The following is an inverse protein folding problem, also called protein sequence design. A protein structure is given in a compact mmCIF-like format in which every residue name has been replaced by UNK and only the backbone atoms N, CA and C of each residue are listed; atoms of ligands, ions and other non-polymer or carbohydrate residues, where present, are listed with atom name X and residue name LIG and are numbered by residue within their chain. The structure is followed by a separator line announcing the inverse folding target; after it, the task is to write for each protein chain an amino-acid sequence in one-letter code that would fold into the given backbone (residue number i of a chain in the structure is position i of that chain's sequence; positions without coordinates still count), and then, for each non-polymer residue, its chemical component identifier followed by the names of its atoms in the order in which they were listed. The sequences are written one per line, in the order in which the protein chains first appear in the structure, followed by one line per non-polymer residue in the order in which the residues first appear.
data_IF_111858384722
#
_entry.id   IF_111858384722
#
_cell.length_a   1.000
_cell.length_b   1.000
_cell.length_c   1.000
_cell.angle_alpha   90.00
_cell.angle_beta   90.00
_cell.angle_gamma   90.00
#
_symmetry.space_group_name_H-M   'P 1'
#
loop_
_entity.id
_entity.type
_entity.pdbx_description
1 polymer ?
#
# COMPACT_ATOMS: atom_id res chain seq x y z
N UNK A 1 -14.24 -36.74 -71.76
CA UNK A 1 -14.43 -35.52 -71.82
C UNK A 1 -14.95 -34.87 -70.62
N UNK A 2 -13.60 -34.55 -69.50
CA UNK A 2 -13.68 -33.61 -68.27
C UNK A 2 -12.63 -32.91 -67.81
N UNK A 3 -12.04 -32.58 -68.98
CA UNK A 3 -10.55 -31.24 -68.51
C UNK A 3 -10.76 -29.44 -68.80
N UNK A 4 -12.03 -29.32 -69.42
CA UNK A 4 -12.46 -28.22 -69.97
C UNK A 4 -12.95 -26.88 -68.55
N UNK A 5 -14.20 -28.06 -67.89
CA UNK A 5 -14.94 -26.96 -66.63
C UNK A 5 -13.87 -26.37 -65.42
N UNK A 6 -12.92 -27.19 -64.94
CA UNK A 6 -12.04 -26.21 -64.23
C UNK A 6 -11.09 -25.37 -64.55
N UNK A 7 -10.47 -25.38 -65.60
CA UNK A 7 -10.39 -23.83 -65.70
C UNK A 7 -10.87 -22.96 -65.97
N UNK A 8 -12.09 -22.74 -66.32
CA UNK A 8 -12.76 -21.50 -66.49
C UNK A 8 -13.07 -21.07 -65.39
N UNK A 9 -13.53 -22.28 -64.27
CA UNK A 9 -13.99 -21.61 -63.08
C UNK A 9 -12.93 -20.78 -62.08
N UNK A 10 -11.65 -21.14 -62.33
CA UNK A 10 -10.41 -21.09 -61.62
C UNK A 10 -9.76 -19.19 -61.97
N UNK A 11 -10.45 -18.79 -63.19
CA UNK A 11 -9.76 -18.02 -63.87
C UNK A 11 -11.20 -16.51 -63.70
N UNK A 12 -12.26 -16.97 -63.51
CA UNK A 12 -13.41 -16.23 -63.19
C UNK A 12 -13.20 -15.19 -61.39
N UNK A 13 -12.83 -16.89 -60.76
CA UNK A 13 -12.83 -16.73 -59.28
C UNK A 13 -11.35 -15.55 -58.84
N UNK A 14 -10.23 -15.51 -59.94
CA UNK A 14 -9.14 -14.60 -59.71
C UNK A 14 -9.49 -13.30 -60.39
N UNK A 15 -10.02 -13.22 -61.25
CA UNK A 15 -10.65 -11.88 -61.65
C UNK A 15 -11.49 -11.05 -60.63
N UNK A 16 -12.47 -11.70 -60.03
CA UNK A 16 -13.37 -11.19 -59.24
C UNK A 16 -11.97 -10.81 -57.73
N UNK A 17 -11.77 -11.54 -57.15
CA UNK A 17 -10.66 -11.09 -56.18
C UNK A 17 -9.78 -10.26 -56.72
N UNK A 18 -9.24 -10.00 -57.87
CA UNK A 18 -8.28 -8.59 -57.97
C UNK A 18 -9.01 -7.75 -58.22
N UNK A 19 -10.34 -7.46 -58.80
CA UNK A 19 -11.44 -6.27 -58.52
C UNK A 19 -11.90 -6.21 -57.34
N UNK A 20 -12.10 -6.82 -55.85
CA UNK A 20 -12.02 -6.77 -54.68
C UNK A 20 -11.20 -6.20 -54.07
N UNK A 21 -10.09 -6.17 -54.46
CA UNK A 21 -9.02 -6.06 -53.96
C UNK A 21 -8.28 -4.60 -54.16
N UNK A 22 -8.83 -4.14 -55.74
CA UNK A 22 -8.52 -2.85 -56.30
C UNK A 22 -9.86 -2.14 -55.66
N UNK A 23 -10.95 -2.44 -55.33
CA UNK A 23 -11.81 -1.52 -54.61
C UNK A 23 -11.52 -1.22 -53.47
N UNK A 24 -11.22 -2.16 -52.57
CA UNK A 24 -10.60 -2.02 -51.45
C UNK A 24 -9.55 -0.96 -51.35
N UNK A 25 -8.60 -1.16 -51.62
CA UNK A 25 -7.57 0.04 -51.89
C UNK A 25 -7.70 1.63 -52.22
N UNK A 26 -9.08 1.34 -53.37
CA UNK A 26 -9.67 2.89 -53.80
C UNK A 26 -10.01 3.20 -52.70
N UNK A 27 -11.16 2.73 -51.68
CA UNK A 27 -11.63 3.33 -50.24
C UNK A 27 -10.46 3.52 -49.24
N UNK A 28 -9.51 2.88 -48.82
CA UNK A 28 -8.61 3.30 -48.27
C UNK A 28 -8.07 4.83 -48.10
N UNK A 29 -7.59 4.80 -49.93
CA UNK A 29 -6.85 6.14 -50.22
C UNK A 29 -7.62 7.56 -50.08
N UNK A 30 -9.33 7.25 -50.36
CA UNK A 30 -10.41 8.20 -50.14
C UNK A 30 -10.57 8.75 -49.15
N UNK A 31 -10.51 7.84 -48.11
CA UNK A 31 -10.59 7.79 -46.47
C UNK A 31 -9.92 8.58 -46.23
N UNK A 32 -8.50 8.38 -46.15
CA UNK A 32 -7.31 8.83 -45.56
C UNK A 32 -7.13 9.93 -46.32
N UNK A 33 -7.64 11.23 -47.46
CA UNK A 33 -7.65 12.09 -48.02
C UNK A 33 -8.97 13.05 -47.42
N UNK A 34 -10.09 12.31 -47.24
CA UNK A 34 -10.92 12.97 -46.32
C UNK A 34 -11.29 13.34 -44.63
N UNK A 35 -10.35 12.08 -44.16
CA UNK A 35 -10.32 12.11 -42.78
C UNK A 35 -9.24 13.35 -42.12
N UNK A 36 -8.26 13.39 -43.03
CA UNK A 36 -7.00 14.47 -42.58
C UNK A 36 -7.66 15.73 -42.93
N UNK A 37 -8.07 16.08 -43.56
CA UNK A 37 -8.41 17.40 -44.30
C UNK A 37 -10.37 17.64 -43.48
N UNK A 38 -10.78 16.74 -42.68
CA UNK A 38 -11.77 17.11 -41.68
C UNK A 38 -11.55 17.55 -40.47
N UNK A 39 -10.54 16.91 -39.97
CA UNK A 39 -9.88 17.16 -38.46
C UNK A 39 -8.96 18.08 -38.13
N UNK A 40 -8.33 18.65 -39.20
CA UNK A 40 -7.95 20.15 -39.14
C UNK A 40 -8.86 21.42 -39.49
N UNK A 41 -10.03 21.21 -40.25
CA UNK A 41 -11.12 22.39 -40.16
C UNK A 41 -11.83 22.14 -39.32
N UNK A 42 -11.87 21.35 -38.24
CA UNK A 42 -12.65 21.00 -36.99
C UNK A 42 -12.34 21.20 -36.11
N UNK A 43 -10.53 20.97 -35.76
CA UNK A 43 -10.14 21.41 -34.66
C UNK A 43 -9.97 23.30 -35.01
N UNK A 44 -9.79 23.88 -36.36
CA UNK A 44 -9.77 25.15 -36.12
C UNK A 44 -11.08 26.16 -36.28
N UNK A 45 -12.44 25.59 -36.19
CA UNK A 45 -13.35 26.10 -35.94
C UNK A 45 -13.68 26.09 -34.43
N UNK A 46 -13.33 24.82 -33.65
CA UNK A 46 -13.46 24.85 -31.77
C UNK A 46 -12.80 26.02 -31.22
N UNK A 47 -11.69 26.25 -31.19
CA UNK A 47 -11.05 27.42 -30.51
C UNK A 47 -11.08 28.80 -30.68
N UNK A 48 -12.58 28.81 -30.93
CA UNK A 48 -13.02 30.07 -30.47
C UNK A 48 -13.71 30.19 -29.59
N UNK A 49 -13.69 30.76 -28.56
CA UNK A 49 -15.00 30.94 -27.23
C UNK A 49 -14.43 29.69 -26.11
N UNK A 50 -13.20 29.81 -25.38
CA UNK A 50 -13.63 29.75 -23.66
C UNK A 50 -12.74 30.06 -23.70
N UNK A 51 -12.05 31.71 -23.14
CA UNK A 51 -11.75 31.88 -22.01
C UNK A 51 -12.19 31.50 -20.84
N UNK A 52 -11.82 31.18 -19.81
CA UNK A 52 -12.27 31.44 -18.82
C UNK A 52 -10.93 30.80 -17.87
N UNK A 53 -10.79 31.49 -17.37
CA UNK A 53 -9.45 31.36 -16.17
C UNK A 53 -9.89 30.31 -15.05
N UNK A 54 -9.15 28.73 -14.46
CA UNK A 54 -8.45 28.81 -13.49
C UNK A 54 -6.74 28.53 -13.76
N UNK A 55 -6.66 28.99 -12.84
CA UNK A 55 -5.03 28.77 -12.87
C UNK A 55 -4.83 27.22 -12.14
N UNK A 56 -4.42 26.35 -12.65
CA UNK A 56 -3.66 25.05 -11.76
C UNK A 56 -2.26 25.46 -11.75
N UNK A 57 -2.37 25.21 -10.37
CA UNK A 57 -0.38 25.32 -10.48
C UNK A 57 -0.07 24.54 -11.11
N UNK A 58 1.09 25.11 -12.23
CA UNK A 58 1.80 24.26 -13.17
C UNK A 58 2.86 23.72 -12.32
N UNK A 59 2.56 22.14 -11.54
CA UNK A 59 3.46 21.62 -11.25
C UNK A 59 4.45 21.05 -12.54
N UNK A 60 5.38 21.60 -12.40
CA UNK A 60 7.07 21.21 -13.31
C UNK A 60 7.27 19.81 -12.61
N UNK A 61 7.46 18.51 -13.06
CA UNK A 61 8.19 18.16 -12.42
C UNK A 61 8.98 17.24 -13.69
N UNK A 62 10.67 17.25 -13.21
CA UNK A 62 11.77 17.50 -14.11
C UNK A 62 11.50 15.77 -14.25
N UNK A 63 11.09 14.99 -15.40
CA UNK A 63 11.71 13.52 -16.06
C UNK A 63 13.02 13.41 -16.58
N UNK A 64 13.21 12.24 -16.08
CA UNK A 64 14.85 11.42 -16.43
C UNK A 64 14.68 10.91 -17.45
N UNK A 65 14.36 10.76 -18.86
CA UNK A 65 14.59 10.10 -20.05
C UNK A 65 15.94 9.50 -20.69
N UNK A 66 16.62 7.94 -20.57
CA UNK A 66 17.26 7.67 -21.38
C UNK A 66 17.14 7.39 -22.51
N UNK A 67 17.78 7.91 -23.65
CA UNK A 67 18.19 7.61 -24.77
C UNK A 67 19.79 7.20 -25.27
N UNK A 68 19.28 6.04 -25.83
CA UNK A 68 20.86 5.65 -26.62
C UNK A 68 21.30 6.41 -27.61
N UNK A 69 22.35 6.74 -27.99
CA UNK A 69 23.08 7.24 -28.65
C UNK A 69 23.21 6.23 -29.99
N UNK A 70 23.70 6.49 -31.04
CA UNK A 70 24.06 5.65 -32.02
C UNK A 70 25.01 4.86 -31.87
N UNK A 71 26.17 4.97 -30.55
CA UNK A 71 27.60 4.14 -30.51
C UNK A 71 26.81 3.30 -29.16
N UNK A 72 25.78 3.54 -28.77
CA UNK A 72 25.05 2.42 -27.75
C UNK A 72 25.07 2.93 -26.00
N UNK A 73 25.80 4.43 -26.26
CA UNK A 73 25.87 4.73 -24.43
C UNK A 73 24.61 5.55 -24.24
N UNK A 74 24.27 5.39 -22.68
CA UNK A 74 23.73 5.56 -22.41
C UNK A 74 23.49 7.17 -21.95
N UNK A 75 22.61 8.40 -22.79
CA UNK A 75 22.49 9.36 -22.43
C UNK A 75 21.33 9.54 -21.77
N UNK A 76 21.45 10.80 -20.52
CA UNK A 76 20.66 10.85 -19.64
C UNK A 76 20.23 11.98 -19.91
N UNK A 77 19.39 12.08 -20.86
CA UNK A 77 18.61 13.39 -20.80
C UNK A 77 17.57 13.89 -19.73
N UNK A 78 17.07 14.79 -18.61
CA UNK A 78 16.38 15.42 -17.98
C UNK A 78 15.75 16.23 -18.82
N UNK A 79 14.31 15.63 -19.20
CA UNK A 79 12.89 16.14 -19.51
C UNK A 79 12.04 16.59 -18.13
N UNK A 80 11.73 18.15 -18.61
CA UNK A 80 10.61 18.03 -17.76
C UNK A 80 8.99 17.88 -18.28
N UNK A 81 8.56 16.80 -17.48
CA UNK A 81 7.04 16.61 -18.24
C UNK A 81 6.17 17.30 -17.51
N UNK A 82 5.58 18.33 -18.54
CA UNK A 82 4.19 19.10 -18.25
C UNK A 82 3.20 18.32 -17.92
N UNK A 83 2.22 17.92 -16.76
CA UNK A 83 1.38 17.53 -16.56
C UNK A 83 0.05 18.34 -16.92
N UNK A 84 -0.25 19.07 -18.10
CA UNK A 84 -1.32 19.75 -18.38
C UNK A 84 -2.74 19.34 -17.96
N UNK A 85 -2.84 18.46 -16.93
CA UNK A 85 -4.12 17.61 -16.88
C UNK A 85 -4.51 16.41 -17.77
N UNK A 86 -3.37 15.89 -18.90
CA UNK A 86 -3.76 14.68 -20.40
C UNK A 86 -3.04 13.46 -19.07
N UNK A 87 -3.79 12.70 -19.42
CA UNK A 87 -2.98 11.02 -19.18
C UNK A 87 -2.07 11.27 -19.93
N UNK A 88 -0.98 10.77 -18.96
CA UNK A 88 0.08 9.82 -19.64
C UNK A 88 0.46 8.57 -19.86
N UNK A 89 1.27 8.41 -20.84
CA UNK A 89 1.60 6.41 -20.48
C UNK A 89 2.55 6.09 -19.81
N UNK A 90 2.55 4.76 -19.43
CA UNK A 90 3.34 4.32 -17.99
C UNK A 90 4.71 4.61 -18.31
N UNK A 91 5.27 4.66 -19.63
CA UNK A 91 6.46 5.08 -19.82
C UNK A 91 6.78 6.68 -18.96
N UNK A 92 5.72 8.02 -19.22
CA UNK A 92 5.77 9.08 -19.15
C UNK A 92 5.87 9.09 -17.63
N UNK A 93 4.88 8.08 -16.38
CA UNK A 93 4.47 8.35 -15.50
C UNK A 93 6.01 7.45 -14.79
N UNK A 94 6.74 6.86 -15.18
CA UNK A 94 7.78 6.27 -14.84
C UNK A 94 8.80 6.96 -14.81
N UNK A 95 9.20 7.70 -16.26
CA UNK A 95 9.92 8.93 -15.87
C UNK A 95 10.29 10.13 -14.96
N UNK A 96 8.69 10.28 -15.06
CA UNK A 96 8.29 11.29 -14.43
C UNK A 96 8.61 11.70 -12.88
N UNK A 97 8.36 10.17 -11.93
CA UNK A 97 8.60 9.66 -11.11
C UNK A 97 9.55 8.66 -10.15
N UNK A 98 10.46 8.43 -11.11
CA UNK A 98 11.11 7.24 -11.00
C UNK A 98 12.36 7.70 -9.93
N UNK A 99 12.87 9.21 -10.13
CA UNK A 99 13.97 9.80 -8.96
C UNK A 99 13.08 9.91 -7.59
N UNK A 100 12.01 9.84 -7.65
CA UNK A 100 11.07 10.39 -6.21
C UNK A 100 10.85 8.91 -5.60
N UNK A 101 11.25 7.15 -6.11
CA UNK A 101 11.12 6.49 -5.61
C UNK A 101 12.41 5.96 -4.94
N UNK A 102 12.52 5.19 -4.22
CA UNK A 102 13.11 4.79 -3.30
C UNK A 102 13.61 3.32 -2.86
N UNK A 103 15.01 2.70 -3.18
CA UNK A 103 15.30 1.58 -2.24
C UNK A 103 15.42 1.63 -0.69
N UNK A 104 15.06 0.59 -0.22
CA UNK A 104 14.90 0.51 1.34
C UNK A 104 15.73 -1.13 1.19
N UNK A 105 16.69 -0.90 1.81
CA UNK A 105 17.56 -1.97 2.52
C UNK A 105 17.57 -2.28 3.88
N UNK A 106 17.62 -2.88 5.16
CA UNK A 106 17.47 -3.18 6.21
C UNK A 106 18.09 -4.34 7.03
N UNK A 107 18.74 -4.19 7.82
CA UNK A 107 19.57 -4.93 8.54
C UNK A 107 19.34 -5.46 9.72
N UNK A 108 18.99 -6.33 9.88
CA UNK A 108 18.42 -7.16 11.46
C UNK A 108 18.72 -8.17 11.95
N UNK A 109 19.69 -7.23 13.17
CA UNK A 109 20.53 -8.34 13.88
C UNK A 109 19.85 -9.23 15.10
N UNK A 110 19.67 -10.21 14.66
CA UNK A 110 19.26 -11.16 15.89
C UNK A 110 20.14 -12.35 16.72
N UNK A 111 20.38 -11.59 18.34
CA UNK A 111 20.98 -12.83 18.83
C UNK A 111 20.56 -13.82 19.25
N UNK A 112 21.08 -15.00 19.30
CA UNK A 112 20.43 -16.26 19.53
C UNK A 112 21.79 -16.89 20.25
N UNK A 113 21.51 -17.09 21.62
CA UNK A 113 22.39 -18.11 22.52
C UNK A 113 24.30 -16.89 22.38
N UNK A 114 23.86 -15.75 21.96
CA UNK A 114 25.26 -15.50 21.62
C UNK A 114 25.98 -15.44 20.34
N UNK A 115 25.33 -15.85 19.70
CA UNK A 115 25.39 -16.02 18.25
C UNK A 115 24.40 -14.75 17.35
N UNK A 116 25.29 -13.56 17.15
CA UNK A 116 24.67 -12.89 16.26
C UNK A 116 24.62 -12.96 14.83
N UNK A 117 23.29 -12.91 14.28
CA UNK A 117 22.49 -13.32 12.87
C UNK A 117 22.20 -12.13 12.29
N UNK A 118 23.02 -11.49 11.07
CA UNK A 118 22.30 -10.66 10.58
C UNK A 118 21.78 -10.99 9.47
N UNK A 119 20.45 -10.44 9.10
CA UNK A 119 19.87 -11.19 7.81
C UNK A 119 19.42 -9.31 7.35
N UNK A 120 19.52 -9.44 5.98
CA UNK A 120 18.84 -8.08 5.11
C UNK A 120 17.63 -8.68 4.57
N UNK A 121 16.52 -7.41 4.85
CA UNK A 121 15.24 -7.35 4.12
C UNK A 121 15.20 -6.42 2.91
N UNK A 122 14.49 -6.30 2.21
CA UNK A 122 14.71 -5.13 1.17
C UNK A 122 12.81 -4.57 0.63
N UNK A 123 12.26 -3.51 0.36
CA UNK A 123 11.85 -3.08 0.47
C UNK A 123 12.14 -1.58 -0.43
N UNK A 124 10.18 -1.07 -0.55
CA UNK A 124 10.55 0.52 -1.38
C UNK A 124 10.22 1.22 -0.89
N UNK A 125 10.03 2.55 -1.08
CA UNK A 125 9.72 3.97 -0.58
C UNK A 125 9.67 4.64 -2.08
N UNK A 126 8.95 6.43 -1.10
CA UNK A 126 9.11 7.54 -2.15
C UNK A 126 8.95 8.52 -0.88
N UNK A 127 9.71 9.54 -1.85
CA UNK A 127 10.31 11.03 -1.50
C UNK A 127 8.66 11.68 -1.17
N UNK A 128 8.67 11.87 0.02
CA UNK A 128 7.18 13.19 -0.21
C UNK A 128 7.58 14.52 -0.21
N UNK A 129 8.74 14.78 0.72
CA UNK A 129 9.21 16.91 0.46
C UNK A 129 10.34 16.57 0.05
N UNK A 130 10.77 17.87 -0.33
CA UNK A 130 12.46 18.23 -0.47
C UNK A 130 13.56 17.77 0.26
N UNK A 131 12.73 17.57 1.69
CA UNK A 131 13.63 17.82 2.65
C UNK A 131 14.17 16.43 3.07
N UNK A 132 13.47 15.69 2.74
CA UNK A 132 13.78 14.10 2.91
C UNK A 132 13.05 13.12 3.51
N UNK A 133 11.66 13.65 3.97
CA UNK A 133 11.01 12.51 4.15
C UNK A 133 10.25 11.90 3.43
N UNK A 134 10.18 9.97 3.34
CA UNK A 134 10.12 9.13 2.91
C UNK A 134 9.09 8.25 3.46
N UNK A 135 8.12 7.67 2.57
CA UNK A 135 6.86 7.17 3.26
C UNK A 135 7.39 5.64 2.53
N UNK A 136 6.84 4.16 3.41
CA UNK A 136 7.21 3.24 3.07
C UNK A 136 5.98 1.95 4.02
N UNK A 137 6.08 0.97 3.89
CA UNK A 137 5.62 0.04 4.85
C UNK A 137 6.52 -0.27 6.26
N UNK A 138 5.64 -0.44 6.90
CA UNK A 138 6.21 -0.60 8.66
C UNK A 138 6.80 -1.99 8.64
N UNK A 139 6.17 -3.47 7.61
CA UNK A 139 6.81 -4.37 7.67
C UNK A 139 7.93 -4.74 7.22
N UNK A 140 8.64 -3.57 6.13
CA UNK A 140 9.90 -3.23 5.45
C UNK A 140 10.93 -3.00 6.64
N UNK A 141 10.50 -2.13 7.48
CA UNK A 141 11.53 -1.61 8.50
C UNK A 141 11.86 -2.49 9.97
N UNK A 142 10.47 -3.27 10.20
CA UNK A 142 9.87 -4.24 11.33
C UNK A 142 11.31 -5.07 12.13
N UNK A 143 11.93 -4.19 13.29
CA UNK A 143 12.91 -5.08 14.01
C UNK A 143 14.28 -4.85 12.97
N UNK A 144 13.99 -3.74 12.41
CA UNK A 144 15.63 -3.33 11.68
C UNK A 144 15.76 -2.65 12.96
N UNK A 145 17.52 -2.58 13.04
CA UNK A 145 18.43 -1.94 13.65
C UNK A 145 19.42 -1.46 12.80
N UNK A 146 19.23 -1.20 11.85
CA UNK A 146 19.87 -0.01 10.56
C UNK A 146 18.93 -0.02 9.21
N UNK A 147 18.47 1.53 9.08
CA UNK A 147 17.52 1.46 7.77
C UNK A 147 18.94 2.43 6.66
N UNK A 148 18.72 1.35 5.29
CA UNK A 148 19.28 2.37 4.21
C UNK A 148 18.47 2.48 2.88
N UNK A 149 18.25 3.93 2.93
CA UNK A 149 17.84 4.23 1.77
C UNK A 149 18.60 4.55 0.73
N UNK A 150 18.50 4.02 -1.03
CA UNK A 150 19.14 4.18 -2.11
C UNK A 150 18.01 5.11 -3.12
N UNK A 151 18.77 5.77 -3.67
CA UNK A 151 17.83 6.69 -4.56
C UNK A 151 18.50 6.14 -6.39
N UNK A 152 17.28 6.60 -7.03
CA UNK A 152 17.42 5.90 -8.29
C UNK A 152 19.26 6.21 -9.05
N UNK A 153 19.78 7.29 -8.74
CA UNK A 153 21.29 7.78 -8.83
C UNK A 153 22.23 6.88 -8.37
N UNK A 154 21.46 5.46 -7.28
CA UNK A 154 22.57 4.96 -6.42
C UNK A 154 22.90 5.62 -5.52
N UNK A 155 22.90 6.76 -5.02
CA UNK A 155 23.63 7.75 -3.74
C UNK A 155 22.36 6.82 -2.89
N UNK A 156 22.99 6.30 -1.73
CA UNK A 156 22.92 5.83 -0.32
C UNK A 156 23.03 6.62 1.12
N UNK A 157 22.10 6.97 1.50
CA UNK A 157 21.57 7.29 3.31
C UNK A 157 21.46 6.48 3.93
N UNK A 158 22.04 6.59 5.19
CA UNK A 158 21.44 5.87 6.55
C UNK A 158 19.91 6.90 6.41
N UNK A 159 19.11 6.19 6.96
CA UNK A 159 17.67 6.89 7.21
C UNK A 159 17.76 6.74 8.87
N UNK A 160 16.92 7.50 9.61
CA UNK A 160 16.29 7.72 10.32
C UNK A 160 14.55 7.40 10.32
N UNK A 161 14.30 6.44 11.44
CA UNK A 161 12.61 6.45 11.94
C UNK A 161 12.00 7.50 12.42
N UNK A 162 10.93 8.18 11.69
CA UNK A 162 10.14 9.36 12.31
C UNK A 162 9.44 8.56 13.34
N UNK A 163 8.45 7.60 12.62
CA UNK A 163 7.60 7.13 13.65
C UNK A 163 6.92 6.17 12.43
N UNK A 164 5.79 5.25 12.97
CA UNK A 164 5.41 3.98 12.59
C UNK A 164 4.08 4.10 13.05
N UNK A 165 3.00 3.30 12.15
CA UNK A 165 1.69 2.81 12.47
C UNK A 165 1.69 1.35 11.57
N UNK A 166 1.63 0.58 12.76
CA UNK A 166 1.99 -0.86 12.58
C UNK A 166 0.45 -1.53 11.75
N UNK A 167 -0.57 -0.56 12.35
CA UNK A 167 -1.89 -1.68 12.44
C UNK A 167 -2.29 -0.85 10.69
N UNK A 168 -1.81 0.03 10.28
CA UNK A 168 -2.12 0.52 9.27
C UNK A 168 -0.71 0.21 8.31
N UNK A 169 0.03 -0.17 8.44
CA UNK A 169 1.50 -0.66 7.56
C UNK A 169 2.52 0.26 7.29
N UNK A 170 2.41 1.35 7.74
CA UNK A 170 3.11 2.92 7.28
C UNK A 170 4.19 2.98 8.46
N UNK A 171 5.07 3.57 7.45
CA UNK A 171 6.51 4.07 8.26
C UNK A 171 6.88 5.11 7.59
N UNK A 172 7.51 6.11 8.44
CA UNK A 172 7.71 7.44 7.27
C UNK A 172 9.53 7.46 8.12
N UNK A 173 10.03 7.78 7.46
CA UNK A 173 12.08 7.68 7.20
C UNK A 173 11.97 9.07 6.93
N UNK A 174 13.57 9.42 7.39
CA UNK A 174 14.04 10.99 7.30
C UNK A 174 15.64 10.45 7.31
N UNK A 175 15.55 11.36 5.91
CA UNK A 175 16.69 11.03 5.14
C UNK A 175 17.62 12.74 4.73
N UNK A 176 18.73 12.84 5.36
CA UNK A 176 19.59 14.10 4.73
C UNK A 176 20.32 13.98 3.44
N UNK A 177 19.25 14.56 2.36
CA UNK A 177 19.24 14.48 1.16
C UNK A 177 19.42 15.68 0.40
N UNK A 178 20.03 15.96 -0.74
CA UNK A 178 20.08 17.57 -1.56
C UNK A 178 19.31 17.56 -2.49
N UNK A 179 18.54 18.23 -2.95
CA UNK A 179 18.18 17.93 -4.28
C UNK A 179 17.35 16.98 -5.21
N UNK A 180 16.45 16.70 -3.63
CA UNK A 180 15.23 15.68 -3.57
C UNK A 180 14.27 15.95 -4.22
N UNK A 181 14.20 15.08 -5.07
CA UNK A 181 12.55 15.09 -5.91
C UNK A 181 11.19 14.65 -5.47
N UNK A 182 9.89 15.35 -4.61
CA UNK A 182 9.07 14.36 -4.04
C UNK A 182 7.94 14.15 -4.99
N UNK A 183 7.25 13.41 -4.67
CA UNK A 183 5.98 12.72 -5.57
C UNK A 183 5.18 13.99 -5.34
N UNK A 184 4.13 13.73 -6.45
CA UNK A 184 2.18 14.77 -6.18
C UNK A 184 1.85 13.47 -5.55
N UNK A 185 1.01 13.80 -4.27
CA UNK A 185 -0.48 13.06 -3.37
C UNK A 185 -1.26 13.24 -4.64
N UNK A 186 -1.66 11.88 -5.10
CA UNK A 186 -3.44 12.31 -5.84
C UNK A 186 -4.35 12.37 -4.62
N UNK A 187 -5.57 11.54 -4.93
CA UNK A 187 -7.04 11.28 -3.77
C UNK A 187 -6.54 9.46 -4.34
N UNK A 188 -7.29 8.79 -3.50
CA UNK A 188 -7.60 7.29 -4.08
C UNK A 188 -9.01 7.49 -4.03
N UNK A 189 -9.83 8.83 -3.10
CA UNK A 189 -11.42 8.50 -3.61
C UNK A 189 -11.57 9.32 -4.82
N UNK A 190 -10.55 9.47 -6.22
CA UNK A 190 -11.05 9.88 -6.99
C UNK A 190 -11.08 8.26 -7.82
N UNK A 191 -10.42 7.04 -7.38
CA UNK A 191 -10.25 6.07 -8.40
C UNK A 191 -11.25 5.23 -8.88
N UNK A 192 -12.03 4.63 -9.82
CA UNK A 192 -12.93 3.69 -10.25
C UNK A 192 -12.06 2.57 -10.25
N UNK A 193 -13.20 1.25 -10.02
CA UNK A 193 -12.90 0.00 -10.90
C UNK A 193 -12.40 0.04 -12.21
N UNK A 194 -11.35 -0.45 -12.79
CA UNK A 194 -10.94 -0.20 -14.25
C UNK A 194 -9.74 1.02 -14.86
N UNK A 195 -10.04 1.95 -13.65
CA UNK A 195 -8.82 2.67 -13.74
C UNK A 195 -7.20 2.21 -14.05
N UNK A 196 -6.56 2.69 -14.71
CA UNK A 196 -5.08 2.09 -15.00
C UNK A 196 -4.19 3.02 -14.54
N UNK A 197 -3.23 1.76 -13.42
CA UNK A 197 -2.46 2.41 -12.72
C UNK A 197 -1.14 1.93 -13.16
N UNK A 198 0.25 1.93 -12.26
CA UNK A 198 1.43 1.55 -12.22
C UNK A 198 2.06 1.87 -11.41
N UNK A 199 2.58 0.87 -10.57
CA UNK A 199 3.29 0.34 -9.33
C UNK A 199 4.94 0.31 -10.17
N UNK A 200 5.74 1.36 -9.13
CA UNK A 200 7.20 1.38 -8.95
C UNK A 200 7.75 1.00 -7.82
N UNK A 201 8.45 0.40 -7.51
CA UNK A 201 9.75 -0.69 -6.61
C UNK A 201 11.18 -0.84 -7.57
N UNK A 202 11.61 -0.76 -6.24
CA UNK A 202 12.76 -1.69 -6.38
C UNK A 202 12.99 -2.94 -5.57
N UNK A 203 12.18 -3.91 -6.39
CA UNK A 203 12.48 -5.52 -6.13
C UNK A 203 13.56 -5.98 -6.25
N UNK A 204 13.92 -6.52 -4.76
CA UNK A 204 15.09 -7.48 -4.23
C UNK A 204 16.28 -6.45 -4.02
N UNK A 205 16.58 -5.40 -3.92
CA UNK A 205 17.40 -4.32 -4.06
C UNK A 205 18.08 -4.20 -5.35
N UNK A 206 18.63 -5.43 -6.02
CA UNK A 206 19.78 -4.98 -6.69
C UNK A 206 19.18 -5.15 -8.39
N UNK A 207 17.41 -4.61 -8.34
CA UNK A 207 16.97 -4.69 -9.78
C UNK A 207 16.62 -3.36 -9.87
N UNK A 208 17.46 -2.36 -10.93
CA UNK A 208 17.34 -0.99 -10.73
C UNK A 208 15.72 -0.69 -11.20
N UNK A 209 15.40 0.04 -9.87
CA UNK A 209 13.60 0.10 -9.83
C UNK A 209 12.78 0.00 -11.08
N UNK A 210 11.98 -1.02 -10.88
CA UNK A 210 10.80 -1.34 -11.97
C UNK A 210 9.65 -1.23 -12.02
N UNK A 211 8.97 -1.30 -13.16
CA UNK A 211 7.57 -0.64 -13.16
C UNK A 211 6.85 -1.51 -13.31
N UNK A 212 5.22 -1.54 -12.64
CA UNK A 212 4.48 -2.95 -13.24
C UNK A 212 3.22 -2.55 -13.12
N UNK A 213 2.12 -2.30 -14.32
CA UNK A 213 1.08 -1.57 -14.78
C UNK A 213 0.02 -2.80 -14.87
N UNK A 214 -1.45 -2.41 -14.52
CA UNK A 214 -2.71 -3.10 -14.45
C UNK A 214 -3.44 -1.46 -14.37
N UNK A 215 -4.79 -2.57 -14.11
CA UNK A 215 -5.75 -1.62 -13.33
C UNK A 215 -6.44 -1.96 -11.74
N UNK A 216 -7.48 -1.02 -11.28
CA UNK A 216 -8.04 -0.62 -10.32
C UNK A 216 -8.79 -2.23 -10.47
N UNK A 217 -8.23 -3.00 -9.52
CA UNK A 217 -9.44 -4.35 -9.58
C UNK A 217 -10.73 -4.50 -9.10
N UNK A 218 -10.69 -4.02 -7.60
CA UNK A 218 -11.26 -3.46 -6.73
C UNK A 218 -11.12 -2.28 -5.13
N UNK A 219 -12.26 -1.85 -5.03
CA UNK A 219 -12.16 -0.79 -3.97
C UNK A 219 -12.68 -1.49 -2.74
N UNK A 220 -12.08 -1.17 -1.27
CA UNK A 220 -12.51 -1.19 -0.24
C UNK A 220 -12.45 -2.63 0.12
N UNK A 221 -11.14 -2.99 -0.45
CA UNK A 221 -11.21 -4.47 0.14
C UNK A 221 -11.01 -4.47 1.59
N UNK A 222 -11.63 -5.42 2.19
CA UNK A 222 -11.34 -5.72 3.39
C UNK A 222 -10.34 -7.04 3.60
N UNK A 223 -9.11 -7.04 4.46
CA UNK A 223 -8.66 -8.51 4.64
C UNK A 223 -8.22 -8.46 6.14
N UNK A 224 -8.38 -9.60 6.25
CA UNK A 224 -8.07 -9.66 7.74
C UNK A 224 -6.97 -10.95 7.94
N UNK A 225 -5.57 -10.27 8.77
CA UNK A 225 -4.58 -11.22 8.65
C UNK A 225 -4.33 -11.67 10.12
N UNK A 226 -4.33 -12.52 10.73
CA UNK A 226 -3.91 -12.92 11.93
C UNK A 226 -5.72 -11.99 13.44
N UNK A 227 -5.14 -11.79 13.88
CA UNK A 227 -5.66 -10.26 15.11
C UNK A 227 -5.80 -9.41 14.63
N UNK A 228 -5.14 -9.10 13.76
CA UNK A 228 -4.93 -7.16 12.98
C UNK A 228 -6.14 -7.62 12.03
N UNK A 229 -7.49 -6.08 12.32
CA UNK A 229 -8.17 -5.97 11.46
C UNK A 229 -7.80 -5.07 10.53
N UNK A 230 -7.95 -4.97 9.33
CA UNK A 230 -7.48 -4.79 8.09
C UNK A 230 -8.68 -3.64 7.56
N UNK A 231 -7.84 -2.46 6.71
CA UNK A 231 -8.47 -1.39 6.36
C UNK A 231 -8.79 -1.82 4.93
N UNK A 232 -9.50 -0.72 4.46
CA UNK A 232 -10.13 -0.70 3.15
C UNK A 232 -9.24 -1.07 2.02
N UNK A 233 -8.40 -1.72 1.61
CA UNK A 233 -7.54 -1.63 1.16
C UNK A 233 -7.78 -1.47 -1.39
N UNK A 234 -6.99 -0.58 -1.84
CA UNK A 234 -7.08 -0.84 -3.17
C UNK A 234 -6.66 -2.20 -3.95
N UNK A 235 -7.57 -3.02 -4.48
CA UNK A 235 -7.36 -4.49 -5.09
C UNK A 235 -6.36 -3.70 -6.55
N UNK A 236 -5.01 -4.43 -6.97
CA UNK A 236 -4.52 -4.28 -8.40
C UNK A 236 -4.54 -5.55 -9.12
N UNK A 237 -4.55 -5.51 -10.57
CA UNK A 237 -3.34 -6.63 -10.95
C UNK A 237 -2.19 -6.39 -11.59
N UNK A 238 -1.73 -5.36 -10.63
CA UNK A 238 -0.18 -5.27 -11.31
C UNK A 238 0.59 -6.38 -10.15
N UNK A 239 1.56 -6.78 -11.10
CA UNK A 239 2.62 -7.69 -10.23
C UNK A 239 3.01 -7.15 -8.95
N UNK A 240 2.43 -7.14 -8.03
CA UNK A 240 3.12 -6.84 -6.54
C UNK A 240 3.70 -7.98 -5.77
N UNK A 241 5.13 -8.06 -5.53
CA UNK A 241 5.69 -8.65 -4.87
C UNK A 241 6.72 -8.78 -4.01
N UNK A 242 7.54 -9.18 -2.77
CA UNK A 242 8.21 -9.10 -2.33
C UNK A 242 9.57 -8.00 -2.78
N UNK A 243 9.59 -6.80 -2.13
CA UNK A 243 10.80 -5.42 -2.56
C UNK A 243 10.17 -4.34 -3.47
N UNK A 244 8.96 -4.80 -3.91
CA UNK A 244 7.92 -3.88 -4.09
C UNK A 244 6.52 -3.18 -2.90
N UNK A 245 6.91 -3.42 -1.91
CA UNK A 245 6.55 -3.04 -0.69
C UNK A 245 6.72 -1.64 -0.08
N UNK A 246 6.23 -0.93 -0.04
CA UNK A 246 6.30 0.07 0.61
C UNK A 246 6.15 1.45 -0.54
N UNK A 247 6.61 0.68 -2.37
CA UNK A 247 6.64 1.24 -3.43
C UNK A 247 5.06 2.25 -3.90
N UNK A 248 5.43 3.05 -4.43
CA UNK A 248 4.03 4.01 -4.79
C UNK A 248 3.53 3.18 -6.15
N UNK A 249 1.84 3.30 -5.64
CA UNK A 249 0.93 3.50 -6.79
C UNK A 249 0.88 4.58 -7.19
N UNK A 250 0.87 4.90 -8.95
CA UNK A 250 0.70 6.21 -9.72
C UNK A 250 -0.94 5.61 -10.74
N UNK A 251 -1.61 6.91 -10.62
CA UNK A 251 -2.55 7.10 -11.63
C UNK A 251 -1.94 7.44 -13.12
N UNK A 252 -2.36 7.39 -13.82
CA UNK A 252 -2.52 8.05 -14.76
C UNK A 252 -1.87 9.18 -15.49
N UNK A 253 -1.98 10.64 -14.18
CA UNK A 253 -1.77 11.68 -14.27
C UNK A 253 -0.12 11.74 -13.60
N UNK A 254 0.71 10.35 -13.14
CA UNK A 254 1.67 10.94 -11.92
C UNK A 254 1.71 10.88 -10.90
N UNK A 255 0.32 10.87 -10.19
CA UNK A 255 -0.14 11.10 -9.21
C UNK A 255 0.01 10.04 -7.88
N UNK A 256 0.51 9.77 -7.09
CA UNK A 256 0.52 8.86 -6.08
C UNK A 256 -0.95 8.73 -5.59
N UNK A 257 -1.57 7.51 -6.13
CA UNK A 257 -3.20 6.85 -5.28
C UNK A 257 -3.14 5.79 -4.11
N UNK A 258 -1.70 5.20 -4.09
CA UNK A 258 -1.43 4.06 -2.73
C UNK A 258 -0.41 4.04 -2.36
N UNK A 259 0.07 3.25 -1.49
CA UNK A 259 0.95 2.61 -0.99
C UNK A 259 1.23 0.91 -1.48
N UNK A 260 1.84 0.42 -2.42
CA UNK A 260 1.93 -0.85 -2.70
C UNK A 260 2.59 -2.05 -1.33
N UNK A 261 1.58 -2.92 -1.13
CA UNK A 261 1.77 -4.08 -0.37
C UNK A 261 1.74 -5.28 -0.41
N UNK A 262 2.78 -6.09 -0.55
CA UNK A 262 2.73 -7.11 -0.77
C UNK A 262 2.83 -8.51 -0.08
N UNK A 263 2.40 -7.72 1.59
CA UNK A 263 2.55 -8.67 2.86
C UNK A 263 1.05 -9.33 2.73
N UNK A 264 -0.27 -8.73 1.70
CA UNK A 264 -1.71 -9.12 2.08
C UNK A 264 -1.20 -10.39 0.48
N UNK A 265 -0.56 -9.97 -0.81
CA UNK A 265 -0.83 -11.03 -1.82
C UNK A 265 0.02 -12.16 -1.75
N UNK A 266 0.77 -12.60 -0.53
CA UNK A 266 1.19 -13.97 -0.42
C UNK A 266 0.61 -14.17 0.87
N UNK A 267 -0.60 -15.25 0.54
CA UNK A 267 -1.45 -16.47 1.52
C UNK A 267 -0.45 -17.75 1.66
N UNK A 268 0.43 -17.99 1.78
CA UNK A 268 1.82 -19.08 2.02
C UNK A 268 0.94 -20.39 2.51
N UNK A 269 -0.49 -20.16 2.91
CA UNK A 269 -0.74 -21.72 3.84
C UNK A 269 -1.78 -22.53 2.51
N UNK A 270 -1.45 -22.63 0.89
CA UNK A 270 -2.27 -23.48 0.62
C UNK A 270 -0.86 -23.60 -1.00
N UNK A 271 -0.89 -24.42 -1.23
CA UNK A 271 -0.13 -24.88 -2.57
C UNK A 271 -0.62 -24.19 -3.62
N UNK A 272 -1.43 -23.27 -3.75
CA UNK A 272 -1.54 -22.75 -4.86
C UNK A 272 -1.44 -20.93 -4.68
N UNK A 273 -0.57 -20.46 -5.61
CA UNK A 273 0.22 -19.38 -5.68
C UNK A 273 -1.18 -18.39 -6.24
N UNK A 274 -1.41 -17.61 -5.65
CA UNK A 274 -2.71 -16.55 -6.37
C UNK A 274 -2.21 -15.16 -6.84
N UNK A 275 -1.62 -15.43 -8.43
CA UNK A 275 -0.97 -14.86 -9.41
C UNK A 275 -2.00 -13.41 -9.81
N UNK A 276 -1.60 -12.25 -9.47
CA UNK A 276 -2.26 -11.21 -10.29
C UNK A 276 -3.10 -10.50 -9.24
N UNK A 277 -3.17 -10.69 -7.91
CA UNK A 277 -3.64 -9.88 -6.91
C UNK A 277 -2.94 -9.08 -6.57
N UNK A 278 -2.60 -8.17 -6.36
CA UNK A 278 -1.71 -6.74 -5.44
C UNK A 278 -2.78 -6.18 -4.36
N UNK A 279 -2.40 -5.59 -3.85
CA UNK A 279 -3.12 -4.64 -2.89
C UNK A 279 -1.85 -3.15 -2.58
N UNK A 280 -3.05 -2.42 -2.46
CA UNK A 280 -2.47 -1.04 -1.93
C UNK A 280 -2.88 -0.20 -1.01
N UNK A 281 -2.44 0.74 -0.12
CA UNK A 281 -3.05 1.12 1.28
C UNK A 281 -3.24 2.48 0.41
N UNK A 282 -4.40 2.99 0.40
CA UNK A 282 -5.08 3.71 0.10
C UNK A 282 -4.63 5.43 0.59
N UNK A 283 -3.84 6.27 -0.72
CA UNK A 283 -3.05 7.23 -0.31
C UNK A 283 -3.86 8.50 0.80
N UNK A 284 -5.28 8.61 0.55
CA UNK A 284 -6.07 9.31 1.16
C UNK A 284 -5.87 9.18 3.33
N UNK A 285 -5.63 8.01 2.99
CA UNK A 285 -5.67 7.45 4.72
C UNK A 285 -4.02 7.71 5.40
N UNK A 286 -3.34 7.23 3.87
CA UNK A 286 -1.91 7.59 4.37
C UNK A 286 -1.53 8.61 4.28
N UNK A 287 -2.27 9.73 3.80
CA UNK A 287 -1.95 11.43 4.20
C UNK A 287 -2.00 11.40 5.50
N UNK A 288 -3.22 11.21 6.49
CA UNK A 288 -3.26 11.95 7.33
C UNK A 288 -1.76 11.20 8.59
N UNK A 289 -2.07 10.04 8.60
CA UNK A 289 -0.82 8.42 9.14
C UNK A 289 0.12 9.70 8.93
N UNK A 290 0.88 9.99 7.70
CA UNK A 290 1.59 10.90 7.49
C UNK A 290 2.32 12.15 8.16
N UNK A 291 1.17 13.12 7.77
CA UNK A 291 0.95 14.48 8.46
C UNK A 291 1.23 14.21 10.49
N UNK A 292 0.49 13.43 10.67
CA UNK A 292 0.23 13.15 12.27
C UNK A 292 2.08 12.86 12.45
N UNK A 293 2.33 11.80 11.88
CA UNK A 293 3.84 11.11 12.47
C UNK A 293 4.60 12.36 12.03
N UNK A 294 5.25 13.11 11.10
CA UNK A 294 5.51 14.28 10.60
C UNK A 294 5.62 15.26 11.92
N UNK A 295 4.37 15.51 12.21
CA UNK A 295 4.16 16.70 13.22
C UNK A 295 4.35 15.90 14.70
N UNK A 296 4.29 14.78 15.08
CA UNK A 296 3.93 14.43 16.34
C UNK A 296 4.91 13.31 17.11
N UNK A 297 5.58 12.34 15.92
CA UNK A 297 6.44 11.53 15.63
C UNK A 297 5.74 10.15 16.01
N UNK A 298 4.19 9.96 16.36
CA UNK A 298 3.40 9.30 16.65
C UNK A 298 2.01 9.27 16.08
N UNK A 299 1.12 8.47 15.56
CA UNK A 299 -0.39 8.65 15.05
C UNK A 299 -1.13 8.75 16.49
N UNK A 300 -2.01 9.50 16.76
CA UNK A 300 -3.20 9.36 17.69
C UNK A 300 -4.26 8.48 17.24
N UNK A 301 -4.88 8.27 17.75
CA UNK A 301 -6.05 7.10 17.37
C UNK A 301 -6.86 6.96 18.49
N UNK A 302 -8.54 7.14 17.67
CA UNK A 302 -9.68 7.09 18.29
C UNK A 302 -9.70 5.62 19.28
N UNK A 303 -9.66 5.94 20.63
CA UNK A 303 -9.35 5.11 21.85
C UNK A 303 -10.94 5.10 22.83
N UNK A 304 -11.14 3.47 23.36
CA UNK A 304 -12.13 3.95 24.57
C UNK A 304 -11.39 2.97 25.68
N UNK A 305 -10.49 2.53 25.73
CA UNK A 305 -9.56 1.54 26.33
C UNK A 305 -9.99 0.62 26.97
N UNK A 306 -10.74 -0.10 25.95
CA UNK A 306 -11.28 -1.73 26.40
C UNK A 306 -10.47 -2.76 24.98
N UNK A 307 -10.00 -3.57 25.89
CA UNK A 307 -9.15 -4.92 25.38
C UNK A 307 -10.88 -6.07 25.10
N UNK A 308 -11.42 -6.00 23.88
CA UNK A 308 -12.63 -6.39 23.68
C UNK A 308 -12.02 -8.11 22.58
N UNK A 309 -12.95 -8.78 22.79
CA UNK A 309 -13.11 -10.18 22.18
C UNK A 309 -14.37 -10.29 21.54
N UNK A 310 -14.57 -11.26 20.64
CA UNK A 310 -16.39 -11.70 19.73
C UNK A 310 -16.37 -12.40 21.17
N UNK A 311 -17.94 -12.40 21.40
CA UNK A 311 -18.72 -13.57 22.26
C UNK A 311 -18.77 -14.57 21.90
N UNK A 312 -18.18 -16.06 22.09
CA UNK A 312 -18.33 -17.15 21.55
C UNK A 312 -19.39 -18.02 21.31
N UNK A 313 -19.39 -18.51 20.17
CA UNK A 313 -20.59 -19.00 19.70
C UNK A 313 -21.25 -20.63 20.37
N UNK A 314 -20.42 -20.88 21.11
CA UNK A 314 -21.02 -21.91 22.18
C UNK A 314 -22.16 -21.19 23.53
N UNK A 315 -21.12 -19.82 23.67
CA UNK A 315 -22.10 -18.95 25.08
C UNK A 315 -23.37 -17.97 24.18
N UNK A 316 -23.59 -17.73 22.84
CA UNK A 316 -24.80 -17.77 22.41
C UNK A 316 -26.07 -18.39 22.26
N UNK A 317 -25.55 -19.73 21.74
CA UNK A 317 -26.53 -20.88 21.88
C UNK A 317 -26.90 -21.26 23.28
N UNK A 318 -26.11 -20.76 24.65
CA UNK A 318 -26.54 -20.48 25.82
C UNK A 318 -27.56 -19.51 26.04
N UNK A 319 -27.96 -18.78 25.11
CA UNK A 319 -28.52 -17.84 25.20
C UNK A 319 -28.16 -15.92 25.50
N UNK A 320 -26.48 -16.10 25.70
CA UNK A 320 -25.58 -14.88 25.80
C UNK A 320 -25.66 -13.93 24.34
N UNK A 321 -26.02 -12.51 24.66
CA UNK A 321 -26.36 -12.04 23.35
C UNK A 321 -24.84 -12.08 22.31
N UNK A 322 -25.17 -12.14 21.16
CA UNK A 322 -24.22 -11.85 20.38
C UNK A 322 -23.29 -10.16 20.45
N UNK A 323 -22.01 -9.80 20.44
CA UNK A 323 -21.86 -9.21 20.60
C UNK A 323 -20.22 -8.90 20.89
N UNK A 324 -19.41 -7.86 21.28
CA UNK A 324 -18.12 -7.78 21.97
C UNK A 324 -18.16 -7.71 23.85
N UNK A 325 -17.36 -8.86 24.04
CA UNK A 325 -17.75 -8.77 25.16
C UNK A 325 -16.57 -8.25 25.66
N UNK A 326 -15.96 -7.18 26.93
CA UNK A 326 -14.76 -6.51 27.55
C UNK A 326 -13.63 -7.64 28.14
N UNK A 327 -12.77 -7.69 27.60
CA UNK A 327 -11.19 -8.74 28.88
C UNK A 327 -11.24 -7.94 29.53
N UNK A 328 -10.48 -6.80 29.21
CA UNK A 328 -9.94 -5.87 30.28
C UNK A 328 -10.02 -4.67 29.58
N UNK A 329 -9.82 -3.78 30.81
CA UNK A 329 -10.11 -2.32 30.98
C UNK A 329 -8.84 -1.56 30.83
N UNK A 330 -7.92 -0.38 30.55
CA UNK A 330 -6.84 0.62 30.74
C UNK A 330 -7.48 0.97 32.03
N UNK A 331 -6.55 1.31 32.69
CA UNK A 331 -6.39 2.32 34.09
C UNK A 331 -7.04 3.54 33.49
N UNK A 332 -7.63 4.38 34.05
CA UNK A 332 -7.43 6.04 33.71
C UNK A 332 -8.45 6.04 32.38
N UNK A 333 -8.65 4.78 31.43
CA UNK A 333 -9.35 5.09 30.26
C UNK A 333 -11.11 5.84 30.23
N UNK A 334 -11.23 6.07 29.02
CA UNK A 334 -12.89 6.54 28.77
C UNK A 334 -13.41 5.20 29.32
N UNK A 335 -13.48 4.41 29.10
CA UNK A 335 -14.16 3.31 29.42
C UNK A 335 -14.03 2.87 30.58
N UNK A 336 -13.37 2.80 31.98
CA UNK A 336 -13.51 3.16 33.22
C UNK A 336 -14.12 4.11 33.73
N UNK A 337 -13.52 5.17 33.47
CA UNK A 337 -14.34 6.89 33.61
C UNK A 337 -16.40 6.82 33.35
N UNK A 338 -16.18 5.65 32.35
CA UNK A 338 -17.62 5.51 32.32
C UNK A 338 -18.42 4.38 32.83
N UNK A 339 -17.44 3.70 33.49
CA UNK A 339 -18.51 2.25 34.47
C UNK A 339 -18.30 0.76 33.70
N UNK A 340 -17.69 1.41 32.87
CA UNK A 340 -17.74 -0.29 31.96
C UNK A 340 -17.08 -0.73 33.06
N UNK A 341 -17.04 -2.16 32.84
CA UNK A 341 -16.81 -3.27 33.39
C UNK A 341 -16.46 -4.71 32.61
N UNK A 342 -15.08 -5.76 33.19
CA UNK A 342 -15.24 -6.72 32.68
C UNK A 342 -15.74 -7.90 32.74
N UNK A 343 -16.07 -8.54 31.39
CA UNK A 343 -17.58 -9.07 31.23
C UNK A 343 -18.54 -8.74 30.66
N UNK A 344 -18.93 -7.33 30.66
CA UNK A 344 -19.80 -6.91 30.08
C UNK A 344 -19.77 -7.06 28.20
N UNK A 345 -20.75 -7.32 27.90
CA UNK A 345 -20.89 -7.98 26.46
C UNK A 345 -21.60 -6.50 25.92
N UNK A 346 -21.17 -5.52 24.91
CA UNK A 346 -21.44 -4.60 24.09
C UNK A 346 -22.33 -4.81 23.10
N UNK A 347 -23.45 -4.60 22.62
CA UNK A 347 -24.52 -4.97 21.55
C UNK A 347 -24.76 -4.36 20.61
N UNK A 348 -24.29 -2.58 20.72
CA UNK A 348 -24.50 -2.02 20.12
C UNK A 348 -23.66 -0.63 20.86
N UNK A 349 -23.51 0.18 19.20
CA UNK A 349 -22.65 1.43 19.55
C UNK A 349 -23.18 2.66 18.54
N UNK A 350 -24.04 3.34 19.44
CA UNK A 350 -25.01 4.30 18.66
C UNK A 350 -25.98 3.43 17.98
N UNK A 351 -25.93 3.66 16.72
CA UNK A 351 -26.80 3.37 15.74
C UNK A 351 -26.71 1.87 15.14
N UNK A 352 -25.23 1.35 15.59
CA UNK A 352 -24.70 0.34 14.74
C UNK A 352 -25.03 -0.91 15.66
N UNK A 353 -25.34 -1.76 15.44
CA UNK A 353 -25.37 -3.09 15.75
C UNK A 353 -23.92 -3.94 16.24
N UNK A 354 -23.28 -3.67 17.31
CA UNK A 354 -22.11 -5.08 17.61
C UNK A 354 -22.47 -6.58 17.24
N UNK A 355 -21.99 -7.06 16.75
CA UNK A 355 -22.29 -9.03 16.32
C UNK A 355 -21.03 -9.24 16.97
N UNK A 356 -19.43 -8.94 16.94
CA UNK A 356 -18.29 -8.79 17.17
C UNK A 356 -17.38 -8.10 17.38
N UNK A 357 -16.01 -8.28 18.21
CA UNK A 357 -15.36 -7.06 18.30
C UNK A 357 -14.91 -6.46 17.48
N UNK A 358 -14.97 -6.84 16.11
CA UNK A 358 -14.15 -5.70 15.10
C UNK A 358 -15.08 -4.95 15.09
N UNK A 359 -16.84 -4.87 15.06
CA UNK A 359 -17.64 -3.99 14.73
C UNK A 359 -17.57 -2.89 15.87
N UNK A 360 -17.02 -2.89 16.98
CA UNK A 360 -16.74 -2.23 18.00
C UNK A 360 -15.58 -1.39 18.13
N UNK A 361 -14.74 -2.18 17.02
CA UNK A 361 -13.45 -1.40 16.83
C UNK A 361 -13.50 -0.48 15.75
N UNK A 362 -14.57 -0.55 14.59
CA UNK A 362 -15.02 0.04 13.85
C UNK A 362 -15.49 1.38 14.03
N UNK A 363 -16.36 1.12 14.92
CA UNK A 363 -17.34 1.95 15.49
C UNK A 363 -15.99 3.75 16.16
N UNK A 364 -15.36 2.63 17.05
CA UNK A 364 -14.48 3.31 17.79
C UNK A 364 -13.65 4.35 16.70
N UNK A 365 -13.08 4.08 15.84
CA UNK A 365 -12.42 4.40 14.60
C UNK A 365 -12.51 5.21 14.03
N UNK A 366 -13.75 4.97 13.54
CA UNK A 366 -14.65 6.50 12.94
C UNK A 366 -15.41 7.45 13.71
N UNK A 367 -14.61 7.34 15.19
CA UNK A 367 -15.11 8.50 15.94
C UNK A 367 -13.76 9.40 15.77
N UNK A 368 -14.08 11.16 16.34
CA UNK A 368 -13.17 11.29 16.76
C UNK A 368 -12.84 12.02 18.39
N UNK A 369 -11.83 12.04 18.74
CA UNK A 369 -11.47 12.66 20.55
C UNK A 369 -12.59 13.40 20.90
N UNK A 370 -13.40 13.02 21.69
CA UNK A 370 -14.40 13.57 22.44
C UNK A 370 -15.96 13.53 22.30
N UNK A 371 -15.83 12.91 21.02
CA UNK A 371 -17.29 12.15 20.63
C UNK A 371 -17.98 11.43 21.69
N UNK A 372 -19.05 11.47 21.81
CA UNK A 372 -19.75 10.43 22.64
C UNK A 372 -20.23 9.05 22.21
N UNK A 373 -20.28 8.06 22.28
CA UNK A 373 -20.52 6.93 22.15
C UNK A 373 -21.43 6.20 22.76
N UNK A 374 -22.82 6.34 22.77
CA UNK A 374 -23.86 5.79 23.72
C UNK A 374 -23.71 4.11 23.46
N UNK A 375 -23.60 3.31 24.08
CA UNK A 375 -23.15 1.88 24.31
C UNK A 375 -24.25 0.68 24.94
N UNK A 376 -24.88 0.44 23.90
CA UNK A 376 -25.74 -0.83 25.09
C UNK A 376 -25.36 -2.02 25.24
N UNK A 377 -24.91 -2.32 26.64
CA UNK A 377 -24.40 -3.22 27.30
C UNK A 377 -25.31 -4.10 28.07
N UNK A 378 -24.70 -5.68 28.10
CA UNK A 378 -25.58 -6.52 28.37
C UNK A 378 -24.63 -7.11 30.08
N UNK A 379 -25.15 -6.81 31.13
CA UNK A 379 -24.27 -7.00 32.59
C UNK A 379 -24.99 -7.80 33.11
N UNK A 380 -24.46 -9.20 33.37
CA UNK A 380 -25.36 -9.88 34.65
C UNK A 380 -26.56 -10.36 34.04
N UNK A 381 -27.10 -10.26 32.79
CA UNK A 381 -28.57 -10.59 32.68
C UNK A 381 -29.24 -9.67 32.37
N UNK A 382 -29.01 -8.14 32.82
CA UNK A 382 -29.73 -7.09 32.23
C UNK A 382 -28.80 -6.45 31.64
N UNK A 383 -29.85 -5.78 30.50
CA UNK A 383 -29.08 -4.51 29.33
C UNK A 383 -29.33 -3.09 30.25
N UNK A 384 -27.76 -2.61 29.84
CA UNK A 384 -27.97 -0.89 30.52
C UNK A 384 -27.64 -0.05 29.31
N UNK A 385 -27.35 0.73 29.51
CA UNK A 385 -26.42 2.33 28.31
C UNK A 385 -25.78 2.79 29.23
N UNK A 386 -24.36 3.04 28.50
CA UNK A 386 -23.16 3.93 28.97
C UNK A 386 -22.99 4.56 28.30
N UNK A 387 -22.38 5.55 28.64
CA UNK A 387 -21.94 6.52 27.49
C UNK A 387 -20.49 6.80 27.85
N UNK A 388 -19.49 6.55 27.01
CA UNK A 388 -17.86 6.74 26.83
C UNK A 388 -17.78 7.95 25.57
N UNK A 389 -16.69 9.13 26.17
CA UNK A 389 -16.49 9.97 25.39
C UNK A 389 -15.30 9.43 25.20
N UNK A 390 -14.75 9.00 23.55
CA UNK A 390 -13.68 8.64 22.80
C UNK A 390 -12.84 10.18 23.13
N UNK A 391 -11.52 9.16 23.52
CA UNK A 391 -9.91 9.82 23.63
C UNK A 391 -9.28 9.31 22.72
N UNK A 392 -8.26 10.05 22.58
CA UNK A 392 -6.84 9.39 21.51
C UNK A 392 -5.84 8.69 22.54
N UNK A 393 -5.31 7.51 21.80
CA UNK A 393 -4.57 6.43 22.58
C UNK A 393 -2.70 7.13 21.93
N UNK A 394 -1.91 7.48 22.88
CA UNK A 394 -0.59 7.61 22.28
C UNK A 394 -0.22 5.79 22.05
N UNK A 395 1.18 5.47 21.58
CA UNK A 395 1.70 4.37 21.14
C UNK A 395 2.28 4.23 22.51
N UNK A 396 2.18 3.18 23.42
CA UNK A 396 2.83 2.85 24.69
C UNK A 396 4.03 2.94 23.85
N UNK A 397 5.36 3.96 24.60
CA UNK A 397 6.51 3.91 24.83
C UNK A 397 7.33 2.47 25.34
N UNK A 398 7.36 2.02 24.03
CA UNK A 398 7.86 0.36 24.44
C UNK A 398 9.18 0.67 25.67
N UNK A 399 9.21 0.64 26.54
CA UNK A 399 10.22 0.89 27.50
C UNK A 399 11.78 -0.08 26.95
N UNK A 400 12.44 0.81 26.79
CA UNK A 400 14.01 0.87 26.18
C UNK A 400 14.46 -0.45 27.38
N UNK A 401 13.95 -0.27 28.51
CA UNK A 401 14.63 -0.94 29.57
C UNK A 401 13.79 -2.18 29.66
N UNK A 402 12.85 -3.04 29.14
CA UNK A 402 12.25 -4.21 28.50
C UNK A 402 12.97 -5.07 28.25
N UNK A 403 13.64 -4.28 26.69
CA UNK A 403 14.81 -4.69 26.33
C UNK A 403 16.12 -5.49 26.93
N UNK A 404 16.45 -4.15 27.99
CA UNK A 404 17.80 -4.36 28.88
C UNK A 404 17.47 -5.09 29.33
N UNK A 405 16.46 -5.60 30.13
CA UNK A 405 16.17 -6.48 31.18
C UNK A 405 16.05 -7.82 30.86
N UNK A 406 15.45 -8.57 29.87
CA UNK A 406 15.57 -9.43 28.88
C UNK A 406 17.16 -9.84 28.77
N UNK A 407 18.02 -9.28 28.20
CA UNK A 407 18.79 -9.26 28.08
C UNK A 407 19.68 -9.82 29.31
N UNK A 408 19.54 -8.89 30.28
CA UNK A 408 20.07 -9.37 31.88
C UNK A 408 19.75 -10.33 32.20
N UNK A 409 18.32 -10.63 32.45
CA UNK A 409 17.77 -12.05 33.12
C UNK A 409 18.87 -13.21 32.01
N UNK A 410 18.80 -12.95 30.65
CA UNK A 410 19.46 -14.27 30.14
C UNK A 410 20.71 -14.16 30.53
N UNK A 411 21.73 -13.00 30.75
CA UNK A 411 23.15 -12.99 30.76
C UNK A 411 23.20 -13.45 32.54
N UNK A 412 22.40 -13.45 33.31
CA UNK A 412 22.53 -14.43 34.61
C UNK A 412 21.86 -15.43 34.90
N UNK A 413 21.06 -16.05 34.00
CA UNK A 413 20.47 -17.33 34.03
C UNK A 413 22.03 -18.24 33.18
N UNK A 414 22.71 -17.83 32.35
CA UNK A 414 23.68 -18.54 31.70
C UNK A 414 25.31 -18.17 32.29
N UNK A 415 25.02 -17.55 33.61
CA UNK A 415 26.11 -17.48 34.76
C UNK A 415 26.62 -18.05 35.31
N UNK A 416 25.78 -19.29 35.51
CA UNK A 416 25.70 -20.18 36.99
C UNK A 416 25.38 -21.57 36.62
N UNK A 417 26.99 -22.27 36.78
CA UNK A 417 26.99 -23.81 36.27
C UNK A 417 27.25 -24.17 34.53
N UNK A 418 28.52 -24.71 34.54
CA UNK A 418 28.61 -25.18 33.67
C UNK A 418 28.47 -26.63 33.17
N UNK A 419 27.28 -26.88 32.30
CA UNK A 419 26.71 -28.34 31.62
C UNK A 419 27.85 -28.50 30.41
N UNK A 420 28.53 -29.35 31.58
CA UNK A 420 29.29 -30.87 31.13
C UNK A 420 28.99 -31.50 30.45
N UNK A 421 28.01 -32.25 29.42
CA UNK A 421 27.25 -32.76 28.98
C UNK A 421 26.37 -32.57 28.08
N UNK A 422 26.08 -31.23 27.62
CA UNK A 422 24.94 -31.51 26.60
C UNK A 422 24.83 -31.82 25.27
N UNK A 423 24.83 -32.61 24.79
CA UNK A 423 25.00 -33.12 22.98
C UNK A 423 23.39 -32.69 22.75
N UNK A 424 23.48 -31.71 22.21
CA UNK A 424 22.29 -31.14 21.33
C UNK A 424 21.56 -32.12 19.70
N UNK A 425 22.92 -32.91 19.81
CA UNK A 425 22.01 -33.85 18.39
C UNK A 425 21.31 -35.06 19.28
N UNK A 426 21.50 -35.51 20.53
CA UNK A 426 20.46 -36.39 21.04
C UNK A 426 19.54 -35.60 21.81
N UNK A 427 19.18 -34.80 21.69
CA UNK A 427 18.00 -33.80 22.00
C UNK A 427 16.80 -33.97 20.90
N UNK A 428 17.32 -33.77 19.89
CA UNK A 428 16.58 -33.41 18.44
C UNK A 428 16.75 -34.79 17.20
N UNK A 429 16.68 -36.06 18.11
CA UNK A 429 16.61 -37.45 18.05
C UNK A 429 16.59 -37.82 16.96
N UNK A 430 18.21 -37.20 16.04
CA UNK A 430 18.95 -37.57 15.10
C UNK A 430 20.12 -38.46 15.22
N UNK A 431 20.07 -39.47 15.70
CA UNK A 431 20.90 -40.76 15.92
C UNK A 431 20.68 -41.71 15.11
#
# INVERSE_FOLDING_TARGET
MENGTAKESAKKDRSSKLKIAALAMSFSLLGGALGTGGTLAAMKAFNKDTANTNAAEETNKTAVIRTADSEGNKVVSTQTVKNDGKKLTAAEVYAANVNSTVGITTEITTNYFGYKTTAAASGSGFIITDDGYIVTNYHVIEGANKVKVTTYDNTSYDAEVVGTDENNDIAVLKIDGKDLTPVTLGSSESLAVGDDVVAIGNPLGELTFTLTSGVVSAMDRQITTGTSLMMDLIQTDCAINAGNSGGALFNMYGEVVGVTNAKYSSNSSTEASIDNIGFAIPIDTVKDIVTSIIEKGYVEKPYIGVGAETVDPDMVAYGLPEGAVVRTITEGSPAEKAGLQEKDIITKANDTEIKEANDLVKVVRKSSKGDELTLSVYRQGEEMTIKVIVDESKPEEKDENEAEQQDEAIQEYSGGQGMEGFDPFEFFGMG
#
